data_IF_342840341524
#
_entry.id   IF_342840341524
#
_cell.length_a   1.000
_cell.length_b   1.000
_cell.length_c   1.000
_cell.angle_alpha   90.00
_cell.angle_beta   90.00
_cell.angle_gamma   90.00
#
_symmetry.space_group_name_H-M   'P 1'
#
loop_
_entity.id
_entity.type
_entity.pdbx_description
1 polymer ?
#
# COMPACT_ATOMS: atom_id res chain seq x y z
N UNK A 1 17.32 31.75 -32.25
CA UNK A 1 18.09 31.07 -30.56
C UNK A 1 19.08 32.14 -30.01
N UNK A 2 19.82 32.32 -30.27
CA UNK A 2 20.50 33.08 -29.22
C UNK A 2 20.31 34.29 -28.88
N UNK A 3 19.71 35.25 -30.10
CA UNK A 3 19.03 36.45 -29.83
C UNK A 3 17.83 36.58 -29.11
N UNK A 4 16.84 35.52 -29.44
CA UNK A 4 15.87 34.92 -28.61
C UNK A 4 15.73 35.13 -27.34
N UNK A 5 16.76 34.47 -26.73
CA UNK A 5 17.29 33.90 -25.27
C UNK A 5 17.61 35.27 -24.99
N UNK A 6 18.09 36.52 -25.66
CA UNK A 6 18.37 37.14 -25.03
C UNK A 6 17.55 38.63 -24.96
N UNK A 7 16.50 38.37 -25.92
CA UNK A 7 15.15 38.66 -25.84
C UNK A 7 14.52 38.64 -24.54
N UNK A 8 14.44 37.64 -24.48
CA UNK A 8 13.48 36.54 -23.55
C UNK A 8 13.95 37.12 -22.08
N UNK A 9 14.92 37.11 -22.11
CA UNK A 9 16.00 37.89 -20.42
C UNK A 9 15.63 39.11 -20.36
N UNK A 10 15.58 40.26 -21.66
CA UNK A 10 15.86 41.37 -21.38
C UNK A 10 14.04 42.08 -20.83
N UNK A 11 13.11 41.32 -22.06
CA UNK A 11 11.42 41.42 -21.02
C UNK A 11 11.13 40.57 -19.44
N UNK A 12 11.56 39.83 -19.42
CA UNK A 12 11.77 39.49 -18.16
C UNK A 12 12.17 39.84 -16.75
N UNK A 13 13.54 41.54 -17.27
CA UNK A 13 14.03 42.07 -16.05
C UNK A 13 12.99 43.40 -16.30
N UNK A 14 12.43 43.74 -14.75
CA UNK A 14 12.20 45.11 -14.18
C UNK A 14 12.71 46.78 -14.51
N UNK A 15 11.93 46.91 -15.08
CA UNK A 15 11.98 47.89 -15.72
C UNK A 15 11.65 49.22 -14.65
N UNK A 16 10.82 49.14 -13.88
CA UNK A 16 10.25 50.30 -12.50
C UNK A 16 10.88 49.88 -11.31
N UNK A 17 11.90 48.56 -10.94
CA UNK A 17 12.20 48.12 -10.00
C UNK A 17 13.59 49.15 -9.38
N UNK A 18 14.18 49.57 -8.66
CA UNK A 18 15.55 50.31 -8.07
C UNK A 18 16.39 49.20 -7.20
N UNK A 19 15.95 47.84 -7.39
CA UNK A 19 16.44 46.88 -6.82
C UNK A 19 16.15 45.81 -7.96
N UNK A 20 17.38 45.39 -8.81
CA UNK A 20 17.20 44.35 -9.74
C UNK A 20 16.65 42.47 -9.68
N UNK A 21 15.89 43.03 -9.37
CA UNK A 21 15.04 42.10 -8.82
C UNK A 21 14.09 41.61 -10.07
N UNK A 22 13.35 40.52 -10.36
CA UNK A 22 12.67 39.72 -11.73
C UNK A 22 11.17 40.69 -11.41
N UNK A 23 10.39 40.58 -12.58
CA UNK A 23 9.39 41.50 -13.01
C UNK A 23 8.47 40.95 -11.84
N UNK A 24 7.81 41.73 -10.80
CA UNK A 24 6.61 40.84 -10.35
C UNK A 24 5.65 39.78 -11.04
N UNK A 25 5.15 40.05 -12.34
CA UNK A 25 4.54 39.84 -13.38
C UNK A 25 5.15 37.67 -13.22
N UNK A 26 6.70 37.74 -13.69
CA UNK A 26 7.19 36.53 -13.67
C UNK A 26 7.14 36.09 -12.27
N UNK A 27 8.07 36.86 -11.12
CA UNK A 27 7.66 36.23 -9.56
C UNK A 27 6.40 35.50 -9.30
N UNK A 28 5.36 36.57 -9.47
CA UNK A 28 4.29 35.51 -9.50
C UNK A 28 3.72 34.03 -10.25
N UNK A 29 4.34 34.37 -11.34
CA UNK A 29 4.21 32.97 -12.23
C UNK A 29 5.05 31.85 -11.71
N UNK A 30 6.28 31.91 -11.46
CA UNK A 30 7.70 30.85 -10.91
C UNK A 30 6.47 30.31 -9.19
N UNK A 31 6.17 31.49 -8.55
CA UNK A 31 5.60 31.20 -7.16
C UNK A 31 4.56 30.12 -7.61
N UNK A 32 3.42 30.52 -8.54
CA UNK A 32 2.70 30.22 -9.00
C UNK A 32 2.88 27.73 -9.45
N UNK A 33 3.82 28.20 -10.40
CA UNK A 33 4.36 26.80 -11.01
C UNK A 33 5.12 26.39 -9.40
N UNK A 34 5.94 26.86 -8.55
CA UNK A 34 6.55 26.29 -7.73
C UNK A 34 5.37 25.72 -6.71
N UNK A 35 4.39 26.01 -6.65
CA UNK A 35 3.54 25.69 -5.57
C UNK A 35 2.88 24.27 -6.47
N UNK A 36 2.23 24.76 -7.42
CA UNK A 36 1.91 23.41 -8.64
C UNK A 36 2.55 21.99 -7.99
N UNK A 37 4.16 22.61 -8.84
CA UNK A 37 5.04 21.36 -8.23
C UNK A 37 5.15 20.63 -7.23
N UNK A 38 5.10 21.84 -5.92
CA UNK A 38 5.16 20.96 -5.05
C UNK A 38 4.17 20.44 -4.54
N UNK A 39 2.85 20.80 -4.88
CA UNK A 39 1.28 20.19 -4.24
C UNK A 39 1.59 18.54 -4.98
N UNK A 40 1.74 18.68 -6.42
CA UNK A 40 1.78 17.50 -7.01
C UNK A 40 3.48 15.85 -6.77
N UNK A 41 4.42 16.98 -6.38
CA UNK A 41 5.26 16.13 -5.65
C UNK A 41 5.02 15.32 -4.57
N UNK A 42 4.12 15.85 -3.27
CA UNK A 42 4.13 15.99 -2.20
C UNK A 42 2.47 14.78 -2.20
N UNK A 43 1.68 15.01 -3.36
CA UNK A 43 0.65 14.32 -3.59
C UNK A 43 0.95 12.61 -4.00
N UNK A 44 1.96 13.06 -4.92
CA UNK A 44 2.45 11.55 -5.59
C UNK A 44 3.83 10.92 -4.21
N UNK A 45 4.61 11.98 -3.45
CA UNK A 45 5.29 10.75 -2.46
C UNK A 45 4.18 10.20 -1.49
N UNK A 46 3.77 10.85 -1.02
CA UNK A 46 2.11 10.42 0.00
C UNK A 46 1.60 9.00 -0.89
N UNK A 47 1.35 9.43 -2.02
CA UNK A 47 0.76 8.01 -2.74
C UNK A 47 1.28 6.85 -2.55
N UNK A 48 2.90 6.79 -3.35
CA UNK A 48 3.66 6.31 -3.14
C UNK A 48 4.14 5.52 -1.92
N UNK A 49 4.17 6.67 -0.83
CA UNK A 49 4.29 6.33 0.63
C UNK A 49 3.63 5.14 1.31
N UNK A 50 2.10 5.37 0.43
CA UNK A 50 0.91 4.79 0.46
C UNK A 50 1.34 3.23 0.40
N UNK A 51 1.13 3.24 -0.81
CA UNK A 51 0.86 1.64 -2.19
C UNK A 51 1.99 1.02 -1.63
N UNK A 52 3.46 1.30 -1.36
CA UNK A 52 4.25 0.63 -0.36
C UNK A 52 4.15 0.18 0.76
N UNK A 53 3.90 0.80 1.58
CA UNK A 53 3.01 0.47 3.10
C UNK A 53 2.28 -0.10 3.13
N UNK A 54 0.87 -0.28 2.29
CA UNK A 54 0.26 -1.12 1.99
C UNK A 54 0.68 -2.31 1.19
N UNK A 55 1.33 -2.60 0.73
CA UNK A 55 1.83 -3.79 -0.40
C UNK A 55 2.53 -4.33 1.05
N UNK A 56 3.42 -3.73 1.77
CA UNK A 56 4.62 -4.21 2.69
C UNK A 56 3.47 -5.02 3.77
N UNK A 57 2.50 -4.66 3.94
CA UNK A 57 1.31 -4.63 5.12
C UNK A 57 1.19 -6.14 4.78
N UNK A 58 0.32 -5.72 3.30
CA UNK A 58 -0.30 -7.50 2.63
C UNK A 58 0.42 -8.11 2.84
N UNK A 59 1.80 -8.39 2.21
CA UNK A 59 2.51 -9.00 1.73
C UNK A 59 3.18 -10.19 3.69
N UNK A 60 2.82 -9.17 4.44
CA UNK A 60 3.58 -9.27 6.02
C UNK A 60 2.44 -10.16 6.39
N UNK A 61 1.18 -10.35 6.15
CA UNK A 61 -0.11 -11.13 6.65
C UNK A 61 0.02 -12.56 5.94
N UNK A 62 0.15 -12.04 4.45
CA UNK A 62 -0.48 -13.12 3.55
C UNK A 62 0.61 -13.30 2.46
N UNK A 63 0.68 -15.21 2.64
CA UNK A 63 2.10 -15.81 1.83
C UNK A 63 1.47 -15.12 0.50
N UNK A 64 2.28 -15.11 -0.43
CA UNK A 64 2.02 -14.41 -1.97
C UNK A 64 1.36 -15.79 -2.90
N UNK A 65 1.49 -17.18 -2.65
CA UNK A 65 0.33 -18.04 -2.58
C UNK A 65 0.21 -19.05 -2.00
N UNK A 66 -1.09 -19.36 -1.75
CA UNK A 66 -1.74 -20.47 -0.69
C UNK A 66 -2.28 -21.63 -0.88
N UNK A 67 -1.78 -22.64 -0.25
CA UNK A 67 -2.23 -23.74 -0.51
C UNK A 67 -3.06 -24.59 0.42
N UNK A 68 -4.60 -24.61 0.20
CA UNK A 68 -5.34 -25.25 0.78
C UNK A 68 -6.17 -26.53 0.54
N UNK A 69 -6.10 -27.47 2.11
CA UNK A 69 -6.60 -28.45 1.61
C UNK A 69 -8.51 -28.48 1.03
N UNK A 70 -9.57 -29.07 0.04
CA UNK A 70 -10.12 -28.62 0.00
C UNK A 70 -11.72 -29.91 0.77
N UNK A 71 -10.96 -30.77 1.56
CA UNK A 71 -11.24 -31.86 2.27
C UNK A 71 -12.11 -31.76 3.36
N UNK A 72 -12.22 -30.44 3.52
CA UNK A 72 -12.92 -30.06 4.98
C UNK A 72 -14.37 -29.63 4.32
N UNK A 73 -13.92 -28.77 3.04
CA UNK A 73 -14.94 -28.09 2.35
C UNK A 73 -16.08 -29.28 2.05
N UNK A 74 -15.97 -30.53 1.51
CA UNK A 74 -16.88 -31.73 1.57
C UNK A 74 -17.19 -32.43 3.02
N UNK A 75 -16.08 -32.35 4.00
CA UNK A 75 -16.24 -33.15 5.09
C UNK A 75 -17.68 -32.86 6.14
N UNK A 76 -17.77 -31.05 6.60
CA UNK A 76 -18.47 -31.35 7.22
C UNK A 76 -20.51 -31.32 6.76
N UNK A 77 -20.83 -31.64 6.21
CA UNK A 77 -21.98 -31.30 5.31
C UNK A 77 -22.58 -32.69 4.56
N UNK A 78 -22.50 -33.65 5.31
CA UNK A 78 -23.43 -34.81 5.20
C UNK A 78 -24.73 -34.85 5.80
N UNK A 79 -24.66 -33.81 7.41
CA UNK A 79 -25.92 -34.60 8.57
C UNK A 79 -26.29 -33.12 9.01
N UNK A 80 -25.49 -32.58 8.69
CA UNK A 80 -26.32 -30.87 9.64
C UNK A 80 -26.33 -29.90 8.22
N UNK A 81 -26.49 -30.04 7.18
CA UNK A 81 -27.10 -29.15 5.64
C UNK A 81 -28.48 -28.49 6.65
N UNK A 82 -28.78 -27.28 6.55
CA UNK A 82 -29.93 -26.25 7.04
C UNK A 82 -30.96 -27.23 5.83
N UNK A 83 -31.88 -28.18 6.33
CA UNK A 83 -32.46 -28.44 5.23
C UNK A 83 -33.89 -27.43 4.69
N UNK A 84 -33.44 -26.22 4.73
CA UNK A 84 -34.23 -24.98 4.06
C UNK A 84 -33.56 -24.54 2.72
N UNK A 85 -32.53 -25.27 2.18
CA UNK A 85 -31.43 -24.82 1.42
C UNK A 85 -31.30 -25.94 0.23
N UNK A 86 -32.27 -26.87 0.05
CA UNK A 86 -32.25 -28.05 -0.51
C UNK A 86 -33.32 -28.78 -0.83
N UNK A 87 -34.47 -27.88 -1.15
CA UNK A 87 -35.30 -28.03 -1.94
C UNK A 87 -35.01 -27.75 -3.72
N UNK A 88 -34.90 -28.40 -4.39
CA UNK A 88 -34.82 -28.27 -5.85
C UNK A 88 -33.76 -29.03 -6.81
N UNK A 89 -34.11 -30.60 -6.86
CA UNK A 89 -33.16 -31.62 -7.59
C UNK A 89 -32.53 -31.23 -8.84
N UNK A 90 -32.49 -29.83 -8.99
CA UNK A 90 -31.85 -29.44 -10.22
C UNK A 90 -30.57 -28.61 -10.00
N UNK A 91 -30.46 -28.07 -8.81
CA UNK A 91 -28.82 -27.61 -8.94
C UNK A 91 -28.03 -28.11 -8.01
N UNK A 92 -27.47 -29.50 -8.26
CA UNK A 92 -26.64 -30.50 -7.60
C UNK A 92 -25.42 -30.29 -9.05
N UNK A 93 -25.55 -30.35 -10.16
CA UNK A 93 -24.62 -29.96 -10.72
C UNK A 93 -24.30 -28.30 -11.14
N UNK A 94 -24.91 -27.66 -10.52
CA UNK A 94 -24.80 -26.09 -11.09
C UNK A 94 -23.80 -25.33 -10.16
N UNK A 95 -23.43 -26.17 -8.30
CA UNK A 95 -22.63 -25.76 -7.59
C UNK A 95 -21.28 -26.06 -7.97
N UNK A 96 -21.17 -27.62 -8.18
CA UNK A 96 -19.61 -28.30 -8.01
C UNK A 96 -19.50 -27.71 -9.51
N UNK A 97 -20.05 -27.31 -10.74
CA UNK A 97 -19.65 -26.38 -12.07
C UNK A 97 -19.84 -24.85 -11.83
N UNK A 98 -19.92 -24.59 -10.82
CA UNK A 98 -19.50 -23.13 -10.45
C UNK A 98 -18.26 -23.00 -9.71
N UNK A 99 -17.39 -24.00 -8.91
CA UNK A 99 -16.53 -24.60 -8.26
C UNK A 99 -15.20 -24.80 -9.13
N UNK A 100 -15.67 -25.88 -9.84
CA UNK A 100 -14.89 -26.08 -11.07
C UNK A 100 -14.84 -25.96 -12.25
N UNK A 101 -15.60 -24.75 -12.37
CA UNK A 101 -15.00 -23.61 -13.62
C UNK A 101 -14.20 -22.81 -13.67
N UNK A 102 -12.77 -23.48 -13.59
CA UNK A 102 -11.06 -22.24 -13.84
C UNK A 102 -11.32 -21.20 -12.89
N UNK A 103 -10.34 -20.62 -12.98
CA UNK A 103 -9.65 -19.56 -11.85
C UNK A 103 -10.46 -18.49 -11.69
N UNK A 104 -11.28 -17.84 -12.99
CA UNK A 104 -12.23 -16.78 -13.16
C UNK A 104 -13.73 -16.67 -12.16
N UNK A 105 -14.37 -17.90 -11.62
CA UNK A 105 -15.58 -18.48 -11.60
C UNK A 105 -15.77 -18.81 -9.55
N UNK A 106 -14.93 -18.70 -8.95
CA UNK A 106 -15.37 -18.65 -7.43
C UNK A 106 -16.08 -17.73 -7.04
N UNK A 107 -17.40 -17.58 -7.31
CA UNK A 107 -18.33 -16.83 -6.70
C UNK A 107 -18.63 -17.35 -5.50
N UNK A 108 -18.12 -17.03 -4.33
CA UNK A 108 -18.17 -17.35 -3.33
C UNK A 108 -19.69 -16.60 -2.97
N UNK A 109 -20.43 -17.45 -3.04
CA UNK A 109 -22.05 -17.36 -2.75
C UNK A 109 -22.22 -16.82 -1.26
N UNK A 110 -21.51 -16.03 -0.54
CA UNK A 110 -21.65 -14.94 0.28
C UNK A 110 -20.65 -13.60 0.25
N UNK A 111 -21.66 -12.83 0.72
CA UNK A 111 -21.09 -11.59 0.45
C UNK A 111 -20.34 -11.46 1.83
N UNK A 112 -19.81 -12.39 2.32
CA UNK A 112 -18.67 -12.45 2.92
C UNK A 112 -17.15 -12.10 2.66
N UNK A 113 -16.45 -11.46 3.22
CA UNK A 113 -15.01 -11.11 2.61
C UNK A 113 -14.73 -12.56 2.14
N UNK A 114 -13.02 -12.51 0.96
CA UNK A 114 -12.77 -13.44 0.80
C UNK A 114 -12.16 -13.91 1.76
N UNK A 115 -11.26 -13.34 2.92
CA UNK A 115 -10.65 -13.27 4.18
C UNK A 115 -11.25 -14.81 4.72
N UNK A 116 -12.46 -13.95 5.55
CA UNK A 116 -13.53 -14.52 6.30
C UNK A 116 -13.89 -16.32 5.71
N UNK A 117 -14.12 -16.33 4.38
CA UNK A 117 -14.45 -17.44 3.61
C UNK A 117 -12.87 -18.73 3.79
N UNK A 118 -12.00 -18.01 3.89
CA UNK A 118 -10.27 -18.80 3.49
C UNK A 118 -10.32 -19.23 4.78
N UNK A 119 -10.73 -18.45 6.05
CA UNK A 119 -10.25 -19.04 6.96
C UNK A 119 -11.04 -20.12 7.30
N UNK A 120 -12.62 -19.95 7.70
CA UNK A 120 -13.68 -20.76 7.95
C UNK A 120 -14.04 -21.82 7.34
N UNK A 121 -13.01 -22.15 6.20
CA UNK A 121 -13.62 -23.53 5.28
C UNK A 121 -11.95 -24.32 5.22
N UNK A 122 -10.67 -23.74 5.48
CA UNK A 122 -9.73 -24.59 5.14
C UNK A 122 -9.88 -25.85 5.96
N UNK A 123 -9.37 -27.49 4.78
CA UNK A 123 -9.14 -28.23 4.98
C UNK A 123 -7.62 -28.29 6.36
N UNK A 124 -7.67 -29.63 6.32
CA UNK A 124 -6.06 -29.87 7.59
C UNK A 124 -5.48 -30.64 6.79
N UNK A 125 -3.94 -30.08 6.68
CA UNK A 125 -3.13 -31.02 6.20
C UNK A 125 -2.10 -31.95 7.40
N UNK A 126 -1.74 -32.92 6.43
CA UNK A 126 -0.63 -33.83 7.37
C UNK A 126 0.66 -33.08 7.35
N UNK A 127 1.70 -32.82 7.98
CA UNK A 127 2.77 -32.30 8.10
C UNK A 127 3.92 -33.11 6.36
N UNK A 128 3.39 -34.72 6.64
CA UNK A 128 3.89 -35.62 5.54
C UNK A 128 3.32 -35.34 3.82
N UNK A 129 2.27 -35.05 4.00
CA UNK A 129 1.17 -34.65 2.62
C UNK A 129 2.31 -33.16 2.36
N UNK A 130 2.02 -32.92 2.88
CA UNK A 130 2.69 -31.09 2.82
C UNK A 130 4.53 -31.14 1.94
N UNK A 131 4.99 -32.46 2.71
CA UNK A 131 6.92 -32.28 2.40
C UNK A 131 6.42 -33.29 0.95
N UNK A 132 5.18 -34.12 0.27
CA UNK A 132 5.53 -34.50 -0.69
C UNK A 132 4.72 -33.39 -1.94
N UNK A 133 4.13 -32.76 -1.28
CA UNK A 133 3.57 -31.82 -2.26
C UNK A 133 4.78 -30.66 -2.74
N UNK A 134 5.66 -30.14 -1.83
CA UNK A 134 6.79 -29.21 -1.31
C UNK A 134 7.65 -30.07 -2.80
N UNK A 135 7.91 -31.49 -2.50
CA UNK A 135 8.87 -32.21 -3.20
C UNK A 135 8.47 -31.87 -5.10
N UNK A 136 7.26 -31.98 -5.40
CA UNK A 136 6.60 -31.63 -6.74
C UNK A 136 6.91 -30.27 -7.24
N UNK A 137 6.78 -29.60 -6.20
CA UNK A 137 6.53 -28.07 -6.51
C UNK A 137 8.16 -27.43 -6.78
N UNK A 138 9.34 -27.72 -6.00
CA UNK A 138 10.64 -27.44 -6.18
C UNK A 138 11.03 -27.29 -7.72
N UNK A 139 10.30 -28.07 -8.66
CA UNK A 139 10.59 -28.12 -9.92
C UNK A 139 9.99 -26.37 -10.74
N UNK A 140 9.42 -25.71 -9.98
CA UNK A 140 8.66 -24.74 -10.55
C UNK A 140 9.44 -23.48 -10.26
N UNK A 141 10.06 -22.84 -11.77
CA UNK A 141 10.65 -21.38 -11.83
C UNK A 141 10.30 -20.12 -10.68
N UNK A 142 11.15 -19.90 -10.08
CA UNK A 142 10.22 -17.96 -9.26
C UNK A 142 9.79 -18.17 -7.83
N UNK A 143 9.66 -19.74 -7.16
CA UNK A 143 9.34 -20.04 -5.79
C UNK A 143 10.56 -20.04 -5.08
N UNK A 144 10.59 -19.10 -4.19
CA UNK A 144 12.20 -18.68 -3.40
C UNK A 144 11.51 -19.75 -2.12
N UNK A 145 10.78 -20.10 -0.96
CA UNK A 145 10.49 -20.79 -0.31
C UNK A 145 9.05 -21.34 0.08
N UNK A 146 8.88 -22.47 0.85
CA UNK A 146 7.49 -23.50 1.08
C UNK A 146 7.67 -23.05 3.11
N UNK A 147 6.20 -22.79 3.59
CA UNK A 147 6.21 -22.92 4.86
C UNK A 147 4.82 -23.36 5.03
N UNK A 148 4.92 -24.26 6.36
CA UNK A 148 3.71 -24.50 6.79
C UNK A 148 3.07 -23.92 7.80
N UNK A 149 1.94 -23.00 7.23
CA UNK A 149 1.23 -22.46 8.47
C UNK A 149 -0.52 -22.91 9.18
N UNK A 150 -0.38 -22.45 10.41
CA UNK A 150 -1.56 -22.75 10.94
C UNK A 150 -2.18 -21.31 10.99
N UNK A 151 -3.84 -21.04 10.02
CA UNK A 151 -4.11 -19.83 10.38
C UNK A 151 -5.52 -20.17 10.73
N UNK A 152 -5.91 -20.14 12.28
CA UNK A 152 -7.49 -20.32 12.55
C UNK A 152 -8.07 -19.23 13.47
N UNK A 153 -9.14 -19.06 13.31
CA UNK A 153 -10.28 -18.35 14.14
C UNK A 153 -11.14 -19.49 15.44
N UNK A 154 -10.64 -20.01 16.83
CA UNK A 154 -11.39 -20.67 17.43
C UNK A 154 -11.79 -19.14 19.03
N UNK A 155 -12.72 -19.85 19.44
CA UNK A 155 -12.96 -19.69 20.61
C UNK A 155 -12.41 -19.72 21.66
N UNK A 156 -11.84 -18.80 22.52
CA UNK A 156 -11.08 -18.96 23.66
C UNK A 156 -11.84 -18.96 24.96
N UNK A 157 -11.39 -19.37 26.07
CA UNK A 157 -11.37 -18.65 27.69
C UNK A 157 -9.58 -18.38 27.89
N UNK A 158 -9.59 -17.62 28.42
CA UNK A 158 -8.21 -16.95 28.66
C UNK A 158 -8.38 -16.41 29.82
N UNK A 159 -7.22 -16.59 31.03
CA UNK A 159 -7.12 -16.20 32.14
C UNK A 159 -5.52 -15.14 32.06
N UNK A 160 -5.69 -13.85 32.66
CA UNK A 160 -4.58 -13.20 33.01
C UNK A 160 -4.24 -12.26 34.16
N UNK A 161 -3.26 -12.49 34.66
CA UNK A 161 -3.14 -11.61 35.54
C UNK A 161 -2.75 -10.04 35.05
N UNK A 162 -3.24 -8.95 36.37
CA UNK A 162 -3.03 -8.00 35.71
C UNK A 162 -2.35 -7.42 36.44
N UNK A 163 -1.86 -5.94 36.20
CA UNK A 163 -0.53 -5.30 36.96
C UNK A 163 -0.74 -5.51 38.64
N UNK A 164 -2.13 -5.52 38.56
CA UNK A 164 -2.13 -5.61 40.47
C UNK A 164 -2.63 -7.00 40.86
N UNK A 165 -1.72 -8.40 39.65
CA UNK A 165 -2.13 -9.22 40.10
C UNK A 165 -3.55 -10.37 40.59
N UNK A 166 -4.60 -9.26 39.96
CA UNK A 166 -5.64 -9.86 39.79
C UNK A 166 -6.47 -10.62 38.69
N UNK A 167 -6.50 -11.67 38.33
CA UNK A 167 -7.02 -12.82 37.67
C UNK A 167 -8.12 -12.37 37.32
N UNK A 168 -8.19 -11.97 35.57
CA UNK A 168 -9.33 -11.80 35.06
C UNK A 168 -9.14 -13.10 34.08
N UNK A 169 -10.40 -13.41 34.12
CA UNK A 169 -11.57 -13.98 32.80
C UNK A 169 -12.07 -13.72 31.82
N UNK A 170 -11.31 -14.07 30.41
CA UNK A 170 -12.30 -13.16 29.51
C UNK A 170 -12.57 -15.03 28.36
N UNK A 171 -13.61 -14.72 27.53
CA UNK A 171 -13.94 -15.44 26.64
C UNK A 171 -14.35 -14.31 25.29
N UNK A 172 -13.96 -15.12 24.22
CA UNK A 172 -13.72 -14.53 23.05
C UNK A 172 -13.10 -15.31 21.76
N UNK A 173 -13.53 -15.12 20.47
CA UNK A 173 -12.85 -15.53 19.42
C UNK A 173 -11.31 -14.93 19.52
N UNK A 174 -10.30 -15.78 19.22
CA UNK A 174 -9.10 -15.46 18.73
C UNK A 174 -8.17 -16.18 17.75
N UNK A 175 -7.80 -15.19 16.87
CA UNK A 175 -7.25 -15.55 15.30
C UNK A 175 -5.61 -16.22 16.13
N UNK A 176 -5.59 -17.52 15.53
CA UNK A 176 -3.83 -17.75 16.21
C UNK A 176 -3.15 -18.28 14.41
N UNK A 177 -2.53 -17.56 14.35
CA UNK A 177 -0.94 -17.81 13.50
C UNK A 177 0.14 -17.87 13.77
N UNK A 178 0.28 -19.62 13.39
CA UNK A 178 1.50 -20.09 13.74
C UNK A 178 1.89 -20.62 12.81
N UNK A 179 3.30 -20.30 12.59
CA UNK A 179 4.55 -19.95 12.23
C UNK A 179 6.14 -20.57 12.25
N UNK A 180 6.48 -21.52 11.04
CA UNK A 180 7.30 -22.47 11.68
C UNK A 180 9.03 -21.47 11.57
N UNK A 181 9.32 -20.90 12.36
CA UNK A 181 10.81 -19.66 12.40
C UNK A 181 12.02 -20.75 12.23
N UNK A 182 12.25 -20.67 11.17
CA UNK A 182 13.65 -21.38 10.70
C UNK A 182 14.90 -20.47 10.77
N UNK A 183 16.68 -20.94 11.13
CA UNK A 183 17.34 -19.73 11.15
C UNK A 183 17.97 -19.92 9.38
N UNK A 184 17.69 -20.39 8.63
CA UNK A 184 17.60 -20.21 7.15
C UNK A 184 16.97 -19.35 6.75
N UNK A 185 18.00 -18.22 5.85
CA UNK A 185 17.11 -16.62 5.27
C UNK A 185 16.06 -16.82 4.46
N UNK A 186 16.15 -17.70 3.83
CA UNK A 186 14.42 -18.69 3.24
C UNK A 186 12.99 -18.38 4.37
N UNK A 187 12.94 -17.86 5.08
CA UNK A 187 11.98 -17.74 6.13
C UNK A 187 11.01 -16.88 4.92
N UNK A 188 10.19 -17.24 4.95
CA UNK A 188 8.46 -16.16 4.66
C UNK A 188 9.39 -15.08 5.30
N UNK A 189 9.40 -13.85 4.59
CA UNK A 189 10.08 -12.41 5.09
C UNK A 189 8.66 -11.74 5.63
N UNK A 190 7.54 -12.35 5.92
CA UNK A 190 6.33 -11.42 6.27
C UNK A 190 6.32 -11.61 7.49
N UNK A 191 6.15 -12.68 8.59
CA UNK A 191 6.45 -12.32 10.22
C UNK A 191 7.78 -11.55 10.47
N UNK A 192 9.22 -11.58 9.68
CA UNK A 192 9.87 -11.21 9.99
C UNK A 192 9.51 -9.76 9.87
N UNK A 193 9.02 -9.14 8.95
CA UNK A 193 8.71 -7.52 8.70
C UNK A 193 7.27 -7.41 9.93
N UNK A 194 6.58 -8.42 10.21
CA UNK A 194 5.53 -7.79 11.39
C UNK A 194 6.49 -7.82 12.58
N UNK A 195 7.29 -8.52 12.90
CA UNK A 195 8.38 -8.41 14.14
C UNK A 195 9.63 -7.59 14.07
N UNK A 196 9.27 -5.91 13.93
CA UNK A 196 10.50 -4.98 14.03
C UNK A 196 11.82 -5.64 15.29
N UNK A 197 12.12 -6.48 15.76
CA UNK A 197 13.08 -7.61 16.69
C UNK A 197 13.74 -8.92 16.25
N UNK A 198 14.56 -9.04 15.83
CA UNK A 198 14.92 -10.08 15.28
C UNK A 198 15.07 -11.99 16.92
N UNK A 199 15.50 -10.75 17.85
CA UNK A 199 15.59 -11.17 18.98
C UNK A 199 13.74 -11.86 19.57
N UNK A 200 12.29 -11.92 19.24
CA UNK A 200 11.59 -11.71 19.29
C UNK A 200 11.29 -13.07 18.48
N UNK A 201 11.75 -13.51 17.20
CA UNK A 201 11.80 -14.34 16.27
C UNK A 201 11.99 -15.71 17.33
N UNK A 202 13.34 -15.56 17.61
CA UNK A 202 14.16 -16.83 18.00
C UNK A 202 13.84 -16.89 19.24
N UNK A 203 12.96 -16.34 19.71
CA UNK A 203 12.10 -16.60 21.20
C UNK A 203 10.62 -17.12 20.61
N UNK A 204 9.98 -17.23 19.47
CA UNK A 204 8.72 -17.40 19.49
C UNK A 204 9.29 -19.23 18.63
N UNK A 205 10.65 -19.56 18.16
CA UNK A 205 11.23 -21.07 18.00
C UNK A 205 11.86 -21.50 19.11
N UNK A 206 11.91 -20.52 20.30
CA UNK A 206 12.05 -22.10 21.21
C UNK A 206 11.06 -22.79 21.80
N UNK A 207 11.21 -23.66 21.70
CA UNK A 207 9.70 -24.71 22.04
C UNK A 207 9.63 -25.15 23.36
N UNK A 208 10.39 -24.75 24.74
CA UNK A 208 10.02 -24.65 25.75
C UNK A 208 9.22 -23.88 26.21
N UNK A 209 9.07 -22.72 25.66
CA UNK A 209 8.63 -21.51 26.39
C UNK A 209 7.30 -21.01 25.95
N UNK A 210 6.87 -21.61 24.94
CA UNK A 210 5.72 -21.50 24.74
C UNK A 210 4.96 -20.02 23.79
N UNK A 211 5.78 -18.96 23.46
CA UNK A 211 6.23 -18.01 23.43
C UNK A 211 5.04 -17.44 22.39
N UNK A 212 4.98 -16.22 22.95
CA UNK A 212 3.52 -15.25 22.19
C UNK A 212 3.81 -14.12 21.60
N UNK A 213 3.23 -13.39 20.62
CA UNK A 213 3.04 -12.47 20.21
C UNK A 213 1.82 -11.54 19.94
N UNK A 214 1.31 -11.00 20.98
CA UNK A 214 0.21 -9.94 20.86
C UNK A 214 -0.24 -8.94 20.27
N UNK A 215 -1.48 -8.77 19.11
CA UNK A 215 -1.80 -7.88 18.51
C UNK A 215 -1.87 -6.71 19.57
N UNK A 216 -1.21 -5.16 19.41
CA UNK A 216 -1.71 -4.66 20.50
C UNK A 216 -2.90 -4.04 20.71
N UNK A 217 -3.67 -4.13 19.78
CA UNK A 217 -4.84 -4.35 20.48
C UNK A 217 -5.60 -5.08 21.18
N UNK A 218 -5.06 -6.49 21.75
CA UNK A 218 -5.13 -7.72 22.02
C UNK A 218 -4.87 -7.34 23.06
N UNK A 219 -3.29 -7.48 23.52
CA UNK A 219 -2.79 -6.82 24.23
C UNK A 219 -3.56 -5.24 25.33
N UNK A 220 -3.45 -4.48 24.35
CA UNK A 220 -5.15 -3.55 25.31
C UNK A 220 -6.07 -4.46 25.65
N UNK A 221 -6.45 -4.96 25.06
CA UNK A 221 -7.79 -5.49 25.78
C UNK A 221 -7.60 -6.20 27.34
N UNK A 222 -6.45 -6.69 27.12
CA UNK A 222 -6.09 -7.34 28.11
C UNK A 222 -5.41 -6.90 29.38
N UNK A 223 -4.39 -6.47 29.00
CA UNK A 223 -3.42 -5.74 30.21
C UNK A 223 -3.58 -4.37 29.92
N UNK A 224 -4.83 -3.36 29.73
CA UNK A 224 -4.52 -2.14 29.90
C UNK A 224 -3.51 -1.46 28.59
N UNK A 225 -2.87 -0.36 29.51
CA UNK A 225 -2.21 0.41 28.10
C UNK A 225 -0.67 -0.58 27.57
N UNK A 226 -0.58 0.08 26.64
CA UNK A 226 0.25 -0.84 25.30
C UNK A 226 1.88 -0.30 26.00
N UNK A 227 2.87 -1.05 26.55
CA UNK A 227 3.65 -0.71 26.67
C UNK A 227 4.68 0.20 25.32
N UNK A 228 5.89 0.35 25.31
CA UNK A 228 6.77 0.91 24.78
C UNK A 228 7.06 -0.41 23.93
N UNK A 229 7.91 -0.45 22.37
CA UNK A 229 8.00 -1.48 21.86
C UNK A 229 9.52 -2.43 22.39
N UNK A 230 10.38 -1.72 23.49
CA UNK A 230 11.73 -1.92 24.09
C UNK A 230 11.41 -2.48 24.96
N UNK A 231 10.07 -2.96 25.67
CA UNK A 231 9.63 -3.75 27.05
C UNK A 231 9.30 -5.01 26.70
N UNK A 232 10.70 -5.85 27.09
CA UNK A 232 9.92 -7.63 27.18
C UNK A 232 8.90 -7.33 27.78
N UNK A 233 8.09 -8.35 27.76
CA UNK A 233 6.46 -8.59 28.46
C UNK A 233 7.28 -9.75 28.87
N UNK A 234 7.18 -9.96 30.54
CA UNK A 234 6.94 -11.29 30.93
C UNK A 234 5.36 -11.33 31.46
N UNK A 235 4.66 -11.33 30.82
CA UNK A 235 3.49 -11.30 30.94
C UNK A 235 3.09 -12.76 30.96
N UNK A 236 2.17 -13.82 32.05
CA UNK A 236 1.89 -15.17 31.35
C UNK A 236 0.48 -14.65 30.59
N UNK A 237 -0.30 -15.53 29.91
CA UNK A 237 -1.22 -15.91 28.81
C UNK A 237 -1.81 -17.45 29.19
N UNK A 238 -3.42 -17.35 30.28
CA UNK A 238 -3.41 -18.81 30.07
C UNK A 238 -4.43 -19.15 28.99
N UNK A 239 -4.26 -19.90 28.14
CA UNK A 239 -5.30 -19.94 27.51
C UNK A 239 -5.59 -21.54 27.57
N UNK A 240 -7.23 -21.93 27.35
CA UNK A 240 -8.41 -22.81 27.60
C UNK A 240 -8.97 -22.57 25.85
N UNK A 241 -8.73 -23.92 25.05
CA UNK A 241 -10.03 -23.81 24.37
C UNK A 241 -11.07 -24.39 24.08
N UNK A 242 -12.18 -23.76 23.84
CA UNK A 242 -13.63 -24.00 24.11
C UNK A 242 -14.23 -24.74 22.83
N UNK A 243 -14.15 -26.04 23.24
CA UNK A 243 -14.87 -26.84 21.71
C UNK A 243 -16.74 -27.02 21.92
N UNK A 244 -17.52 -26.25 21.30
CA UNK A 244 -18.62 -26.54 21.29
C UNK A 244 -19.09 -27.65 21.53
N UNK A 245 -18.89 -29.14 21.30
CA UNK A 245 -19.18 -30.26 21.30
C UNK A 245 -18.49 -30.73 22.75
N UNK A 246 -17.93 -29.94 23.44
CA UNK A 246 -16.94 -31.12 24.65
C UNK A 246 -16.68 -30.08 25.82
N UNK A 247 -17.63 -30.05 26.88
CA UNK A 247 -16.71 -28.88 27.59
C UNK A 247 -15.94 -29.56 28.98
N UNK A 248 -15.53 -30.10 29.03
CA UNK A 248 -14.52 -30.77 29.71
C UNK A 248 -13.26 -31.82 28.93
N UNK A 249 -12.50 -31.12 29.13
CA UNK A 249 -11.12 -32.03 28.61
C UNK A 249 -9.62 -30.82 28.09
N UNK A 250 -9.77 -29.82 27.62
CA UNK A 250 -8.82 -29.18 26.60
C UNK A 250 -7.56 -28.69 28.22
N UNK A 251 -6.51 -28.99 28.14
CA UNK A 251 -5.65 -28.74 28.63
C UNK A 251 -5.34 -26.84 28.55
N UNK A 252 -5.06 -26.57 30.07
CA UNK A 252 -4.55 -25.30 29.95
C UNK A 252 -3.41 -24.87 29.69
N UNK A 253 -2.67 -24.10 28.30
CA UNK A 253 -1.59 -23.88 27.95
C UNK A 253 -1.11 -22.41 28.70
N UNK A 254 0.10 -22.59 29.32
CA UNK A 254 0.55 -21.09 29.76
C UNK A 254 1.14 -20.76 28.52
N UNK A 255 1.07 -19.67 28.41
CA UNK A 255 1.47 -18.68 27.18
C UNK A 255 2.67 -17.48 27.53
N UNK A 256 3.64 -17.48 27.00
CA UNK A 256 4.58 -16.10 27.73
C UNK A 256 4.11 -15.15 26.23
N UNK A 257 3.97 -13.85 26.52
CA UNK A 257 3.65 -12.89 25.57
C UNK A 257 4.92 -12.49 25.65
N UNK A 258 5.98 -12.33 24.87
CA UNK A 258 7.10 -12.21 24.50
C UNK A 258 7.12 -10.38 24.05
N UNK A 259 6.27 -9.79 23.66
CA UNK A 259 5.67 -9.23 22.65
C UNK A 259 4.76 -8.66 22.14
N UNK A 260 4.67 -7.19 21.57
CA UNK A 260 3.42 -7.42 20.63
C UNK A 260 3.82 -6.10 19.30
N UNK A 261 2.93 -6.86 18.39
CA UNK A 261 2.89 -6.38 17.24
C UNK A 261 2.08 -4.88 16.89
N UNK A 262 2.26 -4.55 15.65
CA UNK A 262 0.79 -3.02 15.49
C UNK A 262 0.84 -3.08 14.10
N UNK A 263 -0.21 -3.51 13.01
CA UNK A 263 -0.22 -3.73 11.75
C UNK A 263 -0.62 -2.09 11.48
N UNK A 264 -1.25 -1.15 12.10
CA UNK A 264 -1.87 -0.08 11.86
C UNK A 264 -3.29 0.21 10.76
N UNK A 265 -3.59 -1.01 10.27
CA UNK A 265 -5.02 -0.95 9.97
C UNK A 265 -5.72 -2.25 11.39
N UNK A 266 -7.20 -1.27 11.14
CA UNK A 266 -7.91 -1.88 12.41
C UNK A 266 -8.66 -2.44 11.64
N UNK A 267 -9.27 -3.84 12.85
CA UNK A 267 -9.67 -5.02 12.31
C UNK A 267 -9.21 -6.02 11.76
N UNK A 268 -7.93 -6.10 11.03
CA UNK A 268 -7.17 -7.12 10.19
C UNK A 268 -5.83 -7.89 11.61
N UNK A 269 -5.82 -6.75 12.57
CA UNK A 269 -4.85 -7.75 13.82
C UNK A 269 -6.06 -8.10 15.00
N UNK A 270 -7.14 -7.67 15.03
CA UNK A 270 -8.18 -7.25 15.99
C UNK A 270 -8.11 -9.03 16.64
N UNK A 271 -7.78 -9.17 17.90
CA UNK A 271 -7.55 -10.32 18.82
C UNK A 271 -6.86 -11.47 18.20
N UNK A 272 -5.89 -11.39 17.44
CA UNK A 272 -4.88 -12.02 16.74
C UNK A 272 -3.79 -12.49 17.91
N UNK A 273 -3.34 -13.41 17.79
CA UNK A 273 -2.57 -14.15 18.55
C UNK A 273 -1.17 -15.11 17.37
N UNK A 274 0.12 -14.54 17.67
CA UNK A 274 1.03 -15.09 16.45
C UNK A 274 1.86 -16.04 17.65
N UNK A 275 2.24 -16.89 17.31
CA UNK A 275 3.41 -17.98 17.81
C UNK A 275 4.11 -18.84 17.00
N UNK A 276 4.90 -19.85 17.41
CA UNK A 276 5.56 -20.53 16.45
C UNK A 276 4.80 -21.56 16.06
N UNK A 277 5.06 -22.52 14.69
CA UNK A 277 4.43 -23.68 14.26
C UNK A 277 3.81 -24.83 15.65
N UNK A 278 4.69 -24.91 16.08
CA UNK A 278 4.78 -26.21 17.45
C UNK A 278 3.64 -26.17 18.16
N UNK A 279 3.47 -24.60 18.97
CA UNK A 279 2.90 -23.99 19.80
C UNK A 279 1.42 -23.43 19.16
N UNK A 280 1.11 -23.58 18.22
CA UNK A 280 -0.03 -23.23 17.69
C UNK A 280 -0.60 -24.71 17.38
N UNK A 281 -0.25 -25.75 17.26
CA UNK A 281 -0.41 -27.10 16.71
C UNK A 281 -0.84 -27.65 18.36
N UNK A 282 -0.22 -27.25 19.75
CA UNK A 282 -0.56 -27.78 20.81
C UNK A 282 -1.56 -26.29 21.03
N UNK A 283 -1.86 -24.92 20.96
CA UNK A 283 -3.00 -24.54 20.78
C UNK A 283 -4.73 -25.06 20.06
N UNK A 284 -4.63 -25.69 19.34
CA UNK A 284 -5.57 -25.54 18.36
C UNK A 284 -5.63 -27.59 18.55
N UNK A 285 -4.81 -27.75 18.78
CA UNK A 285 -4.74 -29.33 19.20
C UNK A 285 -4.80 -30.26 17.58
N UNK A 286 -4.18 -29.65 16.88
CA UNK A 286 -3.59 -29.83 15.47
C UNK A 286 -1.98 -30.86 15.41
N UNK A 287 -2.08 -31.81 16.08
CA UNK A 287 -0.63 -32.34 16.32
C UNK A 287 -0.40 -32.92 14.69
N UNK A 288 1.23 -32.26 14.14
CA UNK A 288 1.59 -32.93 13.21
C UNK A 288 0.63 -32.29 12.09
N UNK A 289 -0.07 -31.45 11.94
CA UNK A 289 -1.00 -30.85 11.26
C UNK A 289 -0.57 -29.27 10.38
N UNK A 290 -1.09 -28.59 9.80
CA UNK A 290 -1.28 -27.38 9.34
C UNK A 290 -2.83 -27.00 8.46
N UNK A 291 -3.28 -26.03 8.68
CA UNK A 291 -3.83 -25.29 7.58
C UNK A 291 -4.10 -25.13 6.55
N UNK A 292 -2.81 -24.81 6.10
CA UNK A 292 -2.00 -24.04 4.73
C UNK A 292 -0.65 -24.38 4.12
N UNK A 293 -0.34 -24.66 3.17
CA UNK A 293 1.34 -24.26 2.68
C UNK A 293 1.11 -22.74 2.35
N UNK A 294 2.03 -21.72 2.73
CA UNK A 294 2.19 -20.51 2.18
C UNK A 294 3.68 -20.88 1.56
N UNK A 295 3.41 -19.77 0.25
CA UNK A 295 4.78 -19.97 -0.71
C UNK A 295 4.93 -18.52 -0.99
N UNK A 296 6.36 -18.52 -0.86
CA UNK A 296 6.90 -17.32 -1.11
C UNK A 296 8.05 -17.22 -2.46
N UNK A 297 7.79 -16.07 -3.24
CA UNK A 297 8.12 -15.67 -4.61
C UNK A 297 9.05 -14.69 -4.53
N UNK A 298 10.03 -14.84 -5.69
CA UNK A 298 11.15 -13.94 -6.18
C UNK A 298 10.55 -12.13 -6.43
N UNK A 299 9.66 -12.71 -6.95
CA UNK A 299 8.57 -11.78 -7.22
C UNK A 299 6.84 -11.58 -7.17
N UNK A 300 6.26 -10.92 -5.91
CA UNK A 300 4.94 -11.00 -5.60
C UNK A 300 4.14 -11.18 -6.37
N UNK A 301 4.28 -10.15 -7.46
CA UNK A 301 3.62 -9.51 -8.75
C UNK A 301 3.34 -10.72 -9.44
N UNK A 302 4.08 -11.75 -9.65
CA UNK A 302 3.41 -12.85 -10.55
C UNK A 302 2.98 -13.88 -9.87
N UNK A 303 2.21 -13.72 -8.67
CA UNK A 303 1.93 -14.75 -8.06
C UNK A 303 0.71 -15.39 -8.81
N UNK A 304 -0.51 -14.62 -9.83
CA UNK A 304 -1.27 -15.31 -10.55
C UNK A 304 -0.36 -16.06 -11.92
N UNK A 305 0.56 -15.87 -11.74
CA UNK A 305 1.23 -16.60 -12.78
C UNK A 305 1.38 -17.83 -12.70
N UNK A 306 1.80 -18.11 -11.27
CA UNK A 306 2.50 -19.07 -10.51
C UNK A 306 1.47 -19.85 -10.00
N UNK A 307 0.59 -19.57 -9.21
CA UNK A 307 -0.14 -20.02 -8.57
C UNK A 307 -1.25 -20.78 -10.24
N UNK A 308 -1.32 -20.04 -10.56
CA UNK A 308 -1.82 -21.21 -12.17
C UNK A 308 -1.08 -22.39 -13.13
N UNK A 309 0.14 -21.81 -12.36
CA UNK A 309 1.39 -23.23 -12.99
C UNK A 309 0.85 -24.58 -12.06
N UNK A 310 0.97 -24.09 -10.50
CA UNK A 310 1.09 -24.56 -9.44
C UNK A 310 -0.46 -24.94 -9.47
N UNK A 311 -1.73 -24.52 -10.08
CA UNK A 311 -3.05 -25.60 -9.91
C UNK A 311 -2.92 -27.18 -10.74
N UNK A 312 -2.37 -26.47 -11.83
CA UNK A 312 -1.77 -27.36 -13.38
C UNK A 312 -0.75 -28.82 -12.81
N UNK A 313 -0.17 -28.30 -11.69
CA UNK A 313 0.72 -29.49 -11.35
C UNK A 313 0.11 -30.59 -10.25
N UNK A 314 -0.64 -29.62 -9.33
CA UNK A 314 -1.51 -29.93 -8.18
C UNK A 314 -2.86 -30.44 -8.44
N UNK A 315 -3.17 -30.78 -10.05
CA UNK A 315 -4.66 -31.07 -10.55
C UNK A 315 -5.19 -31.99 -10.27
N UNK A 316 -4.43 -33.18 -9.54
CA UNK A 316 -4.83 -34.12 -9.19
C UNK A 316 -4.63 -34.59 -7.78
N UNK A 317 -4.65 -33.32 -7.32
CA UNK A 317 -4.90 -33.54 -5.84
C UNK A 317 -6.17 -32.47 -5.27
N UNK A 318 -6.33 -33.22 -4.20
CA UNK A 318 -7.27 -32.29 -3.70
C UNK A 318 -7.19 -30.86 -2.80
N UNK A 319 -6.64 -30.27 -3.51
CA UNK A 319 -6.14 -28.70 -3.20
C UNK A 319 -6.71 -27.32 -4.17
N UNK A 320 -6.92 -26.40 -3.36
CA UNK A 320 -6.78 -24.87 -4.07
C UNK A 320 -5.57 -24.44 -3.89
N UNK A 321 -5.59 -23.03 -5.13
CA UNK A 321 -4.05 -22.56 -4.85
C UNK A 321 -5.05 -21.45 -5.26
N UNK A 322 -4.69 -20.39 -4.10
CA UNK A 322 -5.13 -18.98 -3.90
C UNK A 322 -4.11 -18.13 -3.88
N UNK A 323 -4.07 -16.39 -4.76
CA UNK A 323 -2.86 -15.93 -4.72
C UNK A 323 -3.20 -14.67 -4.26
N UNK A 324 -2.42 -14.20 -3.50
CA UNK A 324 -2.78 -12.76 -2.53
C UNK A 324 -3.40 -11.82 -3.65
N UNK A 325 -3.34 -11.79 -4.82
CA UNK A 325 -4.39 -10.45 -5.83
C UNK A 325 -5.50 -10.80 -5.41
N UNK A 326 -6.22 -11.84 -5.20
CA UNK A 326 -7.98 -12.00 -5.17
C UNK A 326 -7.79 -11.46 -4.12
N UNK A 327 -7.11 -11.77 -2.94
CA UNK A 327 -7.58 -11.01 -1.63
C UNK A 327 -7.41 -9.70 -1.89
N UNK A 328 -6.28 -9.02 -2.46
CA UNK A 328 -6.07 -7.64 -2.70
C UNK A 328 -7.22 -6.87 -3.21
N UNK A 329 -7.74 -7.62 -4.41
CA UNK A 329 -8.79 -6.74 -5.31
C UNK A 329 -9.89 -6.43 -3.95
N UNK A 330 -10.14 -7.02 -3.28
CA UNK A 330 -11.37 -6.57 -2.38
C UNK A 330 -11.10 -5.68 -1.20
N UNK A 331 -9.44 -5.75 -0.64
CA UNK A 331 -8.84 -4.72 -0.11
C UNK A 331 -8.84 -3.34 -0.81
N UNK A 332 -8.16 -3.75 -2.00
CA UNK A 332 -8.18 -2.25 -2.62
C UNK A 332 -9.22 -1.66 -3.31
N UNK A 333 -10.62 -2.53 -3.61
CA UNK A 333 -12.14 -1.93 -4.27
C UNK A 333 -12.48 -0.80 -3.05
N UNK A 334 -12.36 -0.81 -1.60
CA UNK A 334 -12.19 -0.11 -0.40
C UNK A 334 -11.25 0.42 -0.79
N UNK A 335 -10.28 1.00 -1.09
CA UNK A 335 -9.69 1.89 -1.37
C UNK A 335 -9.10 2.87 -2.75
N UNK A 336 -10.24 2.05 -3.56
CA UNK A 336 -10.40 3.30 -4.88
C UNK A 336 -10.90 4.74 -4.75
N UNK A 337 -11.36 4.23 -3.68
CA UNK A 337 -11.96 5.85 -3.45
C UNK A 337 -10.97 6.79 -3.55
N UNK A 338 -9.71 6.39 -2.05
CA UNK A 338 -8.38 7.16 -2.29
C UNK A 338 -7.90 7.62 -3.83
N UNK A 339 -8.04 6.73 -3.94
CA UNK A 339 -7.24 6.74 -5.57
C UNK A 339 -7.45 7.67 -6.65
N UNK A 340 -8.94 7.84 -6.50
CA UNK A 340 -9.68 8.79 -7.41
C UNK A 340 -9.49 10.08 -6.57
N UNK A 341 -9.73 10.49 -5.33
CA UNK A 341 -9.72 11.80 -4.67
C UNK A 341 -7.83 12.16 -5.52
N UNK A 342 -6.93 11.60 -5.02
CA UNK A 342 -5.40 11.67 -5.74
C UNK A 342 -5.34 12.28 -7.13
N UNK A 343 -6.30 11.79 -7.80
CA UNK A 343 -6.49 11.84 -9.44
C UNK A 343 -6.91 13.23 -9.54
N UNK A 344 -8.01 13.76 -8.94
CA UNK A 344 -8.84 14.94 -8.68
C UNK A 344 -7.52 15.81 -8.44
N UNK A 345 -7.24 15.77 -7.26
CA UNK A 345 -6.23 16.67 -6.74
C UNK A 345 -5.27 16.87 -7.74
N UNK A 346 -4.39 15.98 -8.45
CA UNK A 346 -3.50 16.16 -9.13
C UNK A 346 -3.82 17.06 -10.58
N UNK A 347 -5.20 16.72 -10.95
CA UNK A 347 -5.96 17.02 -12.45
C UNK A 347 -6.24 19.19 -11.72
N UNK A 348 -7.24 19.31 -10.52
CA UNK A 348 -6.92 20.54 -10.19
C UNK A 348 -5.75 21.43 -9.83
N UNK A 349 -4.03 20.62 -9.82
CA UNK A 349 -3.23 21.23 -9.29
C UNK A 349 -2.20 21.40 -10.76
N UNK A 350 -2.89 20.99 -12.20
CA UNK A 350 -2.37 21.26 -13.28
C UNK A 350 -3.05 22.30 -14.16
N UNK A 351 -4.60 21.87 -13.59
CA UNK A 351 -5.69 23.29 -13.71
C UNK A 351 -4.97 24.31 -13.49
N UNK A 352 -4.81 24.91 -12.03
CA UNK A 352 -4.73 25.83 -11.47
C UNK A 352 -3.38 26.67 -11.86
N UNK A 353 -2.25 25.54 -12.21
CA UNK A 353 -0.94 26.37 -12.65
C UNK A 353 -1.10 26.48 -14.22
N UNK A 354 -1.89 26.24 -15.27
CA UNK A 354 -2.41 26.33 -16.74
C UNK A 354 -2.95 27.70 -16.50
N UNK A 355 -3.67 27.79 -15.80
CA UNK A 355 -3.98 29.39 -15.54
C UNK A 355 -3.42 30.29 -15.41
N UNK A 356 -3.13 29.76 -14.00
CA UNK A 356 -1.75 30.93 -13.77
C UNK A 356 -0.54 31.50 -14.91
N UNK A 357 -0.17 31.04 -15.45
CA UNK A 357 0.64 31.21 -16.82
C UNK A 357 -0.18 31.62 -17.66
N UNK A 358 -0.89 31.48 -18.38
CA UNK A 358 -2.28 32.11 -18.78
C UNK A 358 -2.59 33.42 -18.96
N UNK A 359 -3.07 33.33 -17.60
CA UNK A 359 -3.01 34.67 -17.17
C UNK A 359 -1.87 35.91 -17.22
N UNK A 360 -1.11 35.32 -16.61
CA UNK A 360 0.34 36.34 -16.58
C UNK A 360 1.04 36.35 -17.83
N UNK A 361 1.15 35.85 -18.69
CA UNK A 361 1.80 35.95 -20.48
C UNK A 361 0.94 36.53 -21.04
N UNK A 362 -0.86 36.43 -20.68
CA UNK A 362 -1.41 37.71 -20.77
C UNK A 362 -1.26 39.31 -20.46
N UNK A 363 -1.19 39.25 -19.43
CA UNK A 363 -0.64 40.72 -18.74
C UNK A 363 0.39 41.08 -19.37
N UNK A 364 1.67 40.06 -19.65
CA UNK A 364 2.85 40.46 -19.98
C UNK A 364 2.67 41.03 -21.10
N UNK A 365 1.99 40.79 -22.00
CA UNK A 365 1.95 40.59 -23.41
C UNK A 365 1.45 42.91 -23.55
N UNK A 366 0.17 42.61 -23.26
CA UNK A 366 -0.51 43.74 -22.63
C UNK A 366 0.63 44.37 -22.17
N UNK A 367 1.46 44.26 -20.80
CA UNK A 367 2.43 45.95 -20.67
C UNK A 367 3.25 45.80 -21.19
N UNK A 368 3.70 44.76 -21.88
CA UNK A 368 4.92 45.11 -23.17
C UNK A 368 4.70 45.37 -24.95
N UNK A 369 3.30 45.61 -25.01
CA UNK A 369 2.90 46.12 -26.58
C UNK A 369 3.37 46.95 -27.30
N UNK A 370 3.68 47.96 -26.85
CA UNK A 370 4.78 48.62 -27.39
C UNK A 370 6.25 48.61 -27.60
N UNK A 371 6.82 47.56 -26.60
CA UNK A 371 8.02 46.79 -26.91
C UNK A 371 7.82 45.77 -28.06
N UNK A 372 7.36 45.06 -28.06
CA UNK A 372 6.66 44.03 -28.93
C UNK A 372 6.36 44.84 -30.19
N UNK A 373 5.76 45.94 -30.39
CA UNK A 373 5.86 47.29 -31.84
C UNK A 373 7.13 47.52 -32.61
N UNK A 374 7.95 47.90 -31.02
CA UNK A 374 8.83 48.25 -31.66
C UNK A 374 9.94 47.49 -32.26
N UNK A 375 10.03 46.24 -31.95
CA UNK A 375 10.71 45.16 -32.08
C UNK A 375 10.71 44.36 -33.66
N UNK A 376 9.13 44.75 -33.83
CA UNK A 376 8.02 43.97 -35.41
C UNK A 376 8.82 45.80 -36.34
N UNK A 377 8.45 46.93 -35.81
CA UNK A 377 9.18 47.72 -36.65
C UNK A 377 10.38 47.94 -37.17
N UNK A 378 10.97 47.30 -36.37
CA UNK A 378 13.03 47.03 -36.59
C UNK A 378 13.03 46.18 -37.66
N UNK A 379 12.03 45.47 -37.92
CA UNK A 379 11.59 43.70 -38.57
C UNK A 379 12.25 42.49 -38.57
N UNK A 380 11.93 42.22 -36.63
CA UNK A 380 11.68 41.02 -36.25
C UNK A 380 10.47 40.50 -36.74
N UNK A 381 10.74 39.27 -37.24
CA UNK A 381 9.61 37.96 -37.59
C UNK A 381 8.66 37.98 -36.79
N UNK A 382 6.96 37.93 -37.03
CA UNK A 382 6.06 37.21 -36.13
C UNK A 382 6.41 36.12 -35.66
N UNK A 383 6.81 34.78 -35.95
CA UNK A 383 7.59 34.08 -35.69
C UNK A 383 8.34 33.87 -34.32
N UNK A 384 8.90 34.84 -34.47
CA UNK A 384 9.72 34.93 -33.36
C UNK A 384 9.72 35.49 -32.52
N UNK A 385 8.43 36.30 -32.45
CA UNK A 385 7.74 36.81 -31.26
C UNK A 385 7.47 35.32 -30.49
N UNK A 386 6.50 35.24 -31.49
CA UNK A 386 6.00 33.57 -30.48
C UNK A 386 7.48 32.44 -29.94
N UNK A 387 8.12 32.52 -30.30
CA UNK A 387 9.14 32.18 -30.19
C UNK A 387 9.98 32.89 -28.51
N UNK A 388 9.60 33.80 -28.46
CA UNK A 388 10.02 34.36 -27.25
C UNK A 388 9.44 34.27 -26.19
N UNK A 389 8.12 34.40 -26.71
CA UNK A 389 6.71 33.78 -25.77
C UNK A 389 7.44 32.37 -24.75
N UNK A 390 7.25 31.50 -26.13
CA UNK A 390 7.49 29.96 -25.70
C UNK A 390 9.05 29.73 -25.36
N UNK A 391 9.74 30.46 -25.26
CA UNK A 391 11.27 30.52 -24.28
C UNK A 391 10.92 31.35 -22.51
N UNK A 392 9.70 32.58 -22.66
CA UNK A 392 10.04 32.98 -21.11
C UNK A 392 9.00 32.28 -20.77
N UNK A 393 8.28 31.07 -21.39
CA UNK A 393 7.32 30.22 -19.95
C UNK A 393 7.98 29.25 -20.04
N UNK A 394 9.15 28.23 -20.96
CA UNK A 394 10.40 26.99 -20.18
C UNK A 394 10.75 27.82 -19.39
N UNK A 395 11.39 28.69 -19.46
CA UNK A 395 12.20 29.21 -18.46
C UNK A 395 11.81 29.33 -17.01
N UNK A 396 10.19 30.23 -17.06
CA UNK A 396 9.64 30.40 -16.17
C UNK A 396 8.90 28.83 -15.34
N UNK A 397 8.77 27.95 -16.31
CA UNK A 397 8.39 26.73 -15.97
C UNK A 397 9.76 25.32 -15.28
N UNK A 398 10.85 25.84 -15.44
CA UNK A 398 12.23 25.45 -15.31
C UNK A 398 12.64 25.94 -13.96
N UNK A 399 12.63 27.19 -13.62
CA UNK A 399 12.59 27.99 -12.71
C UNK A 399 11.96 27.57 -11.26
N UNK A 400 10.55 27.26 -11.38
CA UNK A 400 9.56 27.48 -10.71
C UNK A 400 9.40 25.53 -10.57
N UNK A 401 9.20 25.06 -11.41
CA UNK A 401 9.64 22.98 -11.08
C UNK A 401 11.26 23.17 -10.47
N UNK A 402 11.75 23.57 -10.29
CA UNK A 402 13.22 23.85 -9.69
C UNK A 402 12.72 23.75 -7.93
N UNK A 403 12.09 25.14 -7.72
CA UNK A 403 12.16 25.65 -6.77
C UNK A 403 10.63 24.35 -6.36
N UNK A 404 9.82 24.14 -6.60
CA UNK A 404 8.39 23.24 -5.97
C UNK A 404 8.69 22.07 -6.07
N UNK A 405 9.87 21.43 -6.73
CA UNK A 405 10.61 20.31 -6.08
C UNK A 405 11.82 20.12 -5.03
N UNK A 406 12.31 21.35 -5.11
CA UNK A 406 12.74 21.67 -3.57
C UNK A 406 12.42 21.56 -2.49
N UNK A 407 11.13 22.94 -2.45
CA UNK A 407 10.19 22.74 -1.37
C UNK A 407 9.20 21.65 -0.93
N UNK A 408 8.91 20.72 -2.08
CA UNK A 408 8.04 19.20 -1.58
C UNK A 408 8.82 18.12 -1.07
N UNK A 409 10.29 18.26 -1.56
CA UNK A 409 11.04 17.20 -0.50
C UNK A 409 11.20 17.81 0.70
N UNK A 410 11.68 19.51 1.25
CA UNK A 410 11.61 19.66 2.50
C UNK A 410 10.62 19.41 3.03
N UNK A 411 9.66 20.39 2.64
CA UNK A 411 8.12 19.88 3.31
C UNK A 411 7.75 18.29 3.54
N UNK A 412 7.84 17.69 2.59
CA UNK A 412 7.45 16.24 2.61
C UNK A 412 8.31 15.56 3.91
N UNK A 413 10.16 16.03 3.70
CA UNK A 413 10.53 15.40 4.98
C UNK A 413 10.62 16.09 5.95
N UNK A 414 10.15 17.07 6.01
CA UNK A 414 9.87 17.47 7.86
C UNK A 414 8.31 17.22 7.98
N UNK A 415 7.43 17.02 7.16
CA UNK A 415 6.28 16.32 7.55
C UNK A 415 5.98 14.77 7.97
N UNK A 416 7.14 14.13 7.33
CA UNK A 416 7.71 12.71 7.69
C UNK A 416 8.25 12.65 9.49
N UNK A 417 9.20 13.56 9.32
CA UNK A 417 9.44 13.28 10.73
C UNK A 417 8.43 14.12 11.93
N UNK A 418 7.26 15.37 11.43
CA UNK A 418 7.07 15.60 12.17
C UNK A 418 5.39 14.72 12.77
N UNK A 419 5.44 13.54 11.80
CA UNK A 419 4.39 12.28 12.28
C UNK A 419 5.11 11.45 12.57
N UNK A 420 6.29 11.03 12.28
CA UNK A 420 7.11 9.98 13.46
C UNK A 420 6.94 10.32 14.59
N UNK A 421 7.60 11.92 15.09
CA UNK A 421 7.29 12.05 16.49
C UNK A 421 6.14 12.33 16.44
N UNK A 422 5.04 12.62 16.54
CA UNK A 422 3.94 13.18 17.33
C UNK A 422 2.31 11.84 16.88
N UNK A 423 2.80 11.38 15.53
CA UNK A 423 1.74 9.99 15.69
C UNK A 423 2.56 8.52 15.63
N UNK A 424 3.70 8.06 15.79
CA UNK A 424 3.87 7.08 16.00
C UNK A 424 3.28 6.24 17.06
N UNK A 425 2.50 6.80 17.75
CA UNK A 425 2.33 5.80 18.70
C UNK A 425 0.39 5.39 18.67
N UNK A 426 0.13 6.14 17.73
CA UNK A 426 -1.58 6.33 16.83
C UNK A 426 -1.77 5.25 15.40
N UNK A 427 -0.78 5.87 14.87
CA UNK A 427 0.02 5.20 13.30
C UNK A 427 1.34 4.91 13.18
N UNK A 428 1.87 3.78 13.02
CA UNK A 428 2.75 3.01 12.85
C UNK A 428 3.24 3.18 11.09
N UNK A 429 3.22 4.59 10.53
CA UNK A 429 4.06 5.27 9.90
C UNK A 429 5.49 5.22 9.91
N UNK A 430 6.14 3.84 10.28
CA UNK A 430 7.50 3.80 10.16
C UNK A 430 7.92 3.59 9.11
N UNK A 431 8.88 4.51 8.38
CA UNK A 431 9.56 4.67 7.26
C UNK A 431 8.40 4.60 6.17
N UNK A 432 7.55 6.09 5.71
CA UNK A 432 7.53 6.69 4.56
C UNK A 432 8.48 7.10 4.02
N UNK A 433 9.94 6.73 4.05
CA UNK A 433 11.11 7.19 3.52
C UNK A 433 10.14 7.57 2.01
N UNK A 434 10.59 9.34 1.76
CA UNK A 434 10.09 9.42 0.53
C UNK A 434 11.34 9.58 -0.43
N UNK A 435 11.10 8.48 -1.70
CA UNK A 435 11.75 7.93 -2.19
C UNK A 435 11.48 8.11 -3.39
N UNK A 436 11.77 9.54 -3.65
CA UNK A 436 11.18 9.66 -5.50
C UNK A 436 12.00 9.26 -6.44
N UNK A 437 12.18 8.62 -6.88
CA UNK A 437 13.26 8.30 -7.98
C UNK A 437 12.90 9.34 -8.78
N UNK A 438 14.29 9.30 -9.07
CA UNK A 438 14.42 10.54 -10.13
C UNK A 438 13.95 10.37 -11.68
N UNK A 439 13.84 8.71 -12.02
CA UNK A 439 12.77 9.11 -13.13
C UNK A 439 11.69 9.85 -12.92
N UNK A 440 10.92 10.04 -11.70
CA UNK A 440 9.09 10.30 -11.98
C UNK A 440 10.11 11.47 -11.85
N UNK A 441 10.72 12.26 -11.31
CA UNK A 441 11.07 13.65 -11.18
C UNK A 441 11.18 13.96 -12.26
N UNK A 442 12.42 13.34 -13.31
CA UNK A 442 12.35 13.45 -14.90
C UNK A 442 10.89 13.68 -15.30
N UNK A 443 9.77 12.70 -15.13
CA UNK A 443 8.64 12.75 -15.73
C UNK A 443 8.17 13.76 -15.32
N UNK A 444 7.66 14.60 -14.06
CA UNK A 444 7.45 15.22 -13.56
C UNK A 444 7.50 16.75 -14.20
N UNK A 445 8.76 17.46 -14.24
CA UNK A 445 9.65 18.04 -14.65
C UNK A 445 9.20 18.04 -16.07
N UNK A 446 9.56 17.01 -17.65
CA UNK A 446 8.53 16.97 -18.53
C UNK A 446 6.96 17.59 -18.66
N UNK A 447 6.37 16.98 -17.62
CA UNK A 447 5.10 17.23 -18.17
C UNK A 447 4.72 18.45 -17.85
N UNK A 448 5.59 19.39 -16.60
CA UNK A 448 5.31 20.63 -16.46
C UNK A 448 5.53 21.43 -17.50
N UNK A 449 6.66 21.18 -18.37
CA UNK A 449 7.33 22.20 -19.10
C UNK A 449 6.30 21.53 -20.83
N UNK A 450 5.89 20.40 -20.73
CA UNK A 450 4.36 20.65 -22.10
C UNK A 450 3.29 21.21 -21.36
N UNK A 451 2.76 20.97 -20.35
CA UNK A 451 1.71 21.72 -19.76
C UNK A 451 1.78 23.40 -19.97
N UNK A 452 3.10 24.00 -19.90
CA UNK A 452 3.62 25.08 -19.38
C UNK A 452 3.58 25.38 -21.54
N UNK A 453 4.25 25.02 -22.07
CA UNK A 453 4.20 24.96 -23.25
C UNK A 453 2.80 25.40 -24.02
N UNK A 454 2.11 23.91 -24.11
CA UNK A 454 0.81 23.83 -24.26
C UNK A 454 -0.37 25.12 -24.26
N UNK A 455 -0.01 25.53 -22.60
CA UNK A 455 -1.19 26.89 -22.27
C UNK A 455 -0.56 27.90 -22.85
N UNK A 456 0.77 28.26 -22.97
CA UNK A 456 1.80 29.47 -23.41
C UNK A 456 1.46 29.56 -24.97
N UNK A 457 0.79 28.77 -25.54
CA UNK A 457 0.55 28.70 -27.07
C UNK A 457 -0.65 29.69 -27.53
N UNK A 458 -1.43 29.59 -26.75
CA UNK A 458 -3.08 30.60 -26.25
C UNK A 458 -2.43 32.17 -26.43
N UNK A 459 -1.58 32.69 -25.51
CA UNK A 459 -1.11 34.14 -25.54
C UNK A 459 0.11 34.12 -26.60
N UNK A 460 0.70 33.46 -26.73
CA UNK A 460 1.94 33.73 -27.78
C UNK A 460 1.21 34.01 -28.72
N UNK A 461 0.25 33.34 -29.48
CA UNK A 461 -0.47 33.28 -30.41
C UNK A 461 -1.18 34.61 -30.80
N UNK A 462 -1.83 35.16 -29.55
CA UNK A 462 -2.40 36.37 -29.87
C UNK A 462 -0.88 37.40 -29.62
N UNK A 463 0.08 37.57 -29.18
CA UNK A 463 1.12 38.33 -29.18
C UNK A 463 1.70 38.42 -30.77
N UNK A 464 1.37 37.29 -31.54
CA UNK A 464 2.12 37.82 -33.01
C UNK A 464 0.60 38.39 -33.72
N UNK A 465 -0.47 38.48 -33.33
CA UNK A 465 -1.59 39.55 -34.06
C UNK A 465 -1.43 40.35 -34.00
N UNK A 466 -1.20 41.27 -32.97
CA UNK A 466 -0.78 42.85 -32.47
C UNK A 466 -0.91 43.42 -33.79
N UNK A 467 -1.58 44.48 -33.76
CA UNK A 467 -1.05 45.68 -34.88
C UNK A 467 0.01 46.44 -34.58
N UNK A 468 0.82 46.71 -35.25
CA UNK A 468 2.06 47.65 -35.24
C UNK A 468 1.54 49.26 -34.79
N UNK A 469 0.53 49.27 -35.52
CA UNK A 469 0.32 51.06 -35.67
C UNK A 469 0.05 51.26 -34.55
N UNK A 470 -1.37 50.13 -33.92
CA UNK A 470 -2.04 50.25 -32.90
C UNK A 470 -1.08 50.12 -31.61
N UNK A 471 0.08 49.18 -31.51
CA UNK A 471 0.74 48.73 -30.25
C UNK A 471 1.89 50.53 -30.47
N UNK A 472 2.19 51.24 -31.35
CA UNK A 472 3.27 52.35 -31.02
C UNK A 472 1.89 53.59 -30.80
N UNK A 473 0.66 53.51 -30.88
CA UNK A 473 -0.51 54.30 -30.51
C UNK A 473 -0.75 54.57 -28.94
N UNK A 474 -0.72 53.25 -28.48
CA UNK A 474 -0.76 53.26 -27.11
C UNK A 474 0.16 53.81 -26.18
N UNK A 475 -0.37 54.89 -24.97
CA UNK A 475 -0.21 55.61 -23.71
C UNK A 475 0.56 55.50 -23.20
#
# INVERSE_FOLDING_TARGET
>A
MTYEFDIARALMKSEKSRMGIVNPNVFLSVVGIAVGVMVFVLTLAIYDGYVRKMETIIFSFYPQVTIQSTQSLFADNKDEAPKSLFDDDEHENEICQRLCAGPDKVILADKSPVEDTLIRNAGVFKLSDLARIIDKLKSIKGIDSFSPVIFEERRFKYSYLNNDHQEFVREGNLRVLGVQATEDEHYIPEVQRIISNPTMLKLLNQTDKNAVILSAELYRNLFGETPLASEVLNKKLRVQRQDDKKLEGTSLLELEVVGIFRLGIHKIADNMLVTGLPTAQKILDMTNQASMLGISLTNPYRSKEVSDQIQQVLAEEEVMVFHWLLVAEDLFSSLSLYRHLIIVVLLMSIIITAFNIYNNLTIMILERTRQIGMLRAMGVKQNAIYRIFLLISQIEAMTGSLIGIMCGMMVGHWFNEYLNKHLANFLPVQEATINVNSDVIAIIVVAVCLVCALTSLIPAYQANRLDVVEALQTE
#
